data_IF_103742901360
#
_entry.id   IF_103742901360
#
_cell.length_a   1.000
_cell.length_b   1.000
_cell.length_c   1.000
_cell.angle_alpha   90.00
_cell.angle_beta   90.00
_cell.angle_gamma   90.00
#
_symmetry.space_group_name_H-M   'P 1'
#
loop_
_entity.id
_entity.type
_entity.pdbx_description
1 polymer ?
#
# COMPACT_ATOMS: atom_id res chain seq x y z
N UNK A 1 8.48 1.07 -21.84
CA UNK A 1 8.71 1.65 -21.00
C UNK A 1 7.59 1.88 -19.51
N UNK A 2 7.65 1.81 -18.74
CA UNK A 2 6.76 1.75 -17.89
C UNK A 2 6.95 2.98 -17.44
N UNK A 3 5.60 3.95 -17.19
CA UNK A 3 5.15 5.19 -16.45
C UNK A 3 5.29 5.11 -14.98
N UNK A 4 6.42 5.76 -14.51
CA UNK A 4 6.53 4.71 -13.14
C UNK A 4 4.46 5.66 -12.48
N UNK A 5 4.29 5.11 -11.69
CA UNK A 5 3.06 5.59 -10.88
C UNK A 5 3.31 6.19 -9.99
N UNK A 6 4.98 6.41 -9.58
CA UNK A 6 5.13 7.57 -8.98
C UNK A 6 5.63 8.51 -9.07
N UNK A 7 5.37 9.15 -10.53
CA UNK A 7 6.15 10.28 -11.64
C UNK A 7 5.37 11.20 -10.83
N UNK A 8 6.06 12.39 -10.42
CA UNK A 8 5.06 13.52 -10.08
C UNK A 8 5.12 14.58 -11.30
N UNK A 9 3.81 14.72 -11.49
CA UNK A 9 3.42 15.12 -12.88
C UNK A 9 2.06 16.01 -12.25
N UNK A 10 2.12 16.42 -11.39
CA UNK A 10 0.47 17.32 -11.11
C UNK A 10 1.07 18.23 -10.52
N UNK A 11 0.14 19.37 -10.45
CA UNK A 11 1.18 20.72 -9.44
C UNK A 11 -0.32 20.49 -8.66
N UNK A 12 -0.29 21.39 -7.50
CA UNK A 12 -1.35 21.33 -6.16
C UNK A 12 -3.09 22.02 -6.56
N UNK A 13 -2.65 22.66 -7.84
CA UNK A 13 -4.80 23.02 -8.37
C UNK A 13 -5.05 21.52 -8.98
N UNK A 14 -3.95 21.21 -9.67
CA UNK A 14 -4.21 20.12 -10.56
C UNK A 14 -4.47 19.14 -9.58
N UNK A 15 -3.71 18.64 -8.52
CA UNK A 15 -3.73 17.29 -7.84
C UNK A 15 -4.94 17.61 -7.25
N UNK A 16 -5.44 18.46 -6.43
CA UNK A 16 -6.78 18.99 -5.68
C UNK A 16 -7.68 18.48 -6.69
N UNK A 17 -7.69 19.13 -7.45
CA UNK A 17 -8.86 18.85 -8.49
C UNK A 17 -9.51 17.03 -8.55
N UNK A 18 -8.29 16.46 -8.77
CA UNK A 18 -8.27 15.12 -9.14
C UNK A 18 -8.62 14.34 -8.27
N UNK A 19 -8.32 14.62 -6.95
CA UNK A 19 -8.61 14.36 -5.49
C UNK A 19 -9.91 14.81 -5.08
N UNK A 20 -10.63 15.58 -5.55
CA UNK A 20 -11.59 15.93 -5.02
C UNK A 20 -11.78 17.00 -3.48
N UNK A 21 -10.54 17.61 -3.68
CA UNK A 21 -10.63 18.07 -2.42
C UNK A 21 -10.06 19.65 -2.41
N UNK A 22 -9.63 20.52 -1.51
CA UNK A 22 -9.50 21.75 -1.81
C UNK A 22 -7.97 21.83 -1.88
N UNK A 23 -7.24 22.45 -2.63
CA UNK A 23 -5.53 22.53 -2.08
C UNK A 23 -4.95 23.18 -0.78
N UNK A 24 -6.25 23.72 0.19
CA UNK A 24 -5.61 23.94 1.49
C UNK A 24 -5.56 22.61 2.05
N UNK A 25 -6.02 21.41 1.95
CA UNK A 25 -6.66 20.61 2.43
C UNK A 25 -5.36 19.48 2.60
N UNK A 26 -4.38 19.75 0.61
CA UNK A 26 -3.26 18.57 0.58
C UNK A 26 -2.24 19.39 1.53
N UNK A 27 -2.14 21.02 1.99
CA UNK A 27 -0.97 20.97 2.41
C UNK A 27 -0.97 21.05 3.27
N UNK A 28 -2.66 20.59 4.53
CA UNK A 28 -2.74 20.04 5.54
C UNK A 28 -2.09 19.03 5.82
N UNK A 29 -3.02 18.06 4.90
CA UNK A 29 -2.12 16.56 4.58
C UNK A 29 -0.51 16.41 4.65
N UNK A 30 -0.07 17.42 4.00
CA UNK A 30 1.70 16.94 3.80
C UNK A 30 1.79 17.47 5.43
N UNK A 31 1.67 18.65 5.81
CA UNK A 31 1.58 19.18 7.26
C UNK A 31 1.69 17.87 8.23
N UNK A 32 1.10 16.86 8.12
CA UNK A 32 0.65 15.89 9.23
C UNK A 32 1.19 14.86 8.69
N UNK A 33 1.99 14.35 7.68
CA UNK A 33 2.93 13.53 6.93
C UNK A 33 2.45 12.51 6.88
N UNK A 34 1.07 13.13 5.58
CA UNK A 34 -0.22 12.24 5.19
C UNK A 34 0.25 11.80 3.75
N UNK A 35 0.97 12.75 2.97
CA UNK A 35 1.13 12.73 1.78
C UNK A 35 2.70 13.28 1.42
N UNK A 36 3.20 13.43 1.05
CA UNK A 36 5.07 13.46 0.47
C UNK A 36 5.08 14.00 -0.64
N UNK A 37 4.40 15.30 -1.06
CA UNK A 37 5.17 15.39 -2.77
C UNK A 37 6.55 15.80 -2.87
N UNK A 38 7.00 15.61 -4.14
CA UNK A 38 8.20 15.80 -4.68
C UNK A 38 8.24 17.60 -4.67
N UNK A 39 9.01 18.28 -5.25
CA UNK A 39 9.51 19.90 -4.86
C UNK A 39 10.50 19.69 -6.17
N UNK A 40 10.03 20.55 -6.62
CA UNK A 40 11.06 20.94 -8.50
C UNK A 40 12.18 22.00 -7.72
N UNK A 41 12.92 21.89 -8.61
CA UNK A 41 14.11 23.02 -8.14
C UNK A 41 13.80 24.39 -7.75
N UNK A 42 12.33 24.25 -8.44
CA UNK A 42 11.66 25.92 -7.89
C UNK A 42 11.08 25.78 -6.69
N UNK A 43 11.19 24.81 -6.12
CA UNK A 43 10.13 24.70 -4.78
C UNK A 43 8.87 24.74 -4.52
N UNK A 44 8.35 24.37 -6.08
CA UNK A 44 7.35 23.77 -5.95
C UNK A 44 6.55 22.33 -5.73
N UNK A 45 5.68 22.20 -5.72
CA UNK A 45 5.13 20.75 -4.96
C UNK A 45 4.41 20.37 -6.43
N UNK A 46 4.74 19.03 -6.53
CA UNK A 46 4.71 17.95 -7.84
C UNK A 46 4.11 16.97 -6.97
N UNK A 47 3.07 16.11 -7.58
CA UNK A 47 1.81 15.30 -7.17
C UNK A 47 2.02 14.12 -7.86
N UNK A 48 2.31 12.89 -7.65
CA UNK A 48 2.27 11.44 -8.36
C UNK A 48 0.56 11.31 -8.53
N UNK A 49 0.75 9.78 -9.56
CA UNK A 49 -0.77 9.30 -9.60
C UNK A 49 -0.47 8.43 -7.97
N UNK A 50 0.44 8.06 -8.09
CA UNK A 50 -0.01 7.86 -6.15
C UNK A 50 -0.21 8.52 -5.35
N UNK A 51 0.06 9.49 -5.41
CA UNK A 51 -0.08 10.56 -4.33
C UNK A 51 -2.13 10.66 -4.58
N UNK A 52 -2.41 10.95 -5.56
CA UNK A 52 -3.55 10.74 -5.55
C UNK A 52 -4.64 9.87 -5.46
N UNK A 53 -4.21 8.78 -5.66
CA UNK A 53 -4.98 7.71 -5.16
C UNK A 53 -4.82 7.55 -3.54
N UNK A 54 -3.51 7.95 -2.99
CA UNK A 54 -3.34 8.08 -1.59
C UNK A 54 -3.93 9.46 -1.01
N UNK A 55 -4.18 10.31 -1.64
CA UNK A 55 -5.62 11.51 -1.30
C UNK A 55 -7.01 10.87 -1.53
N UNK A 56 -7.46 10.01 -2.27
CA UNK A 56 -8.34 9.33 -2.30
C UNK A 56 -8.69 8.67 -1.29
N UNK A 57 -7.76 7.73 -0.86
CA UNK A 57 -7.51 7.11 0.21
C UNK A 57 -7.95 7.47 1.86
N UNK A 58 -7.32 8.60 2.00
CA UNK A 58 -7.61 8.91 3.07
C UNK A 58 -8.78 9.87 3.61
N UNK A 59 -9.46 10.21 2.64
CA UNK A 59 -10.81 10.68 1.86
C UNK A 59 -11.98 9.95 2.18
N UNK A 60 -11.50 8.34 1.72
CA UNK A 60 -12.70 7.49 1.88
C UNK A 60 -12.38 7.27 3.87
N UNK A 61 -11.03 6.86 4.19
CA UNK A 61 -11.10 6.40 5.60
C UNK A 61 -11.70 7.35 6.72
N UNK A 62 -11.27 9.07 5.98
CA UNK A 62 -12.59 9.90 6.93
C UNK A 62 -13.50 10.24 6.88
N UNK A 63 -14.40 9.88 5.52
CA UNK A 63 -15.55 9.09 5.39
C UNK A 63 -16.01 8.09 6.31
N UNK A 64 -15.63 7.26 6.51
CA UNK A 64 -15.67 6.23 7.44
C UNK A 64 -15.78 6.76 8.75
N UNK A 65 -15.49 7.74 9.21
CA UNK A 65 -15.00 8.63 10.58
C UNK A 65 -14.22 8.67 11.07
N UNK A 66 -13.19 7.93 10.82
CA UNK A 66 -11.77 8.18 11.22
C UNK A 66 -11.14 9.22 10.92
N UNK A 67 -10.57 10.25 12.04
CA UNK A 67 -9.87 11.44 11.92
C UNK A 67 -8.76 11.02 10.90
N UNK A 68 -7.96 12.23 11.19
CA UNK A 68 -6.85 12.30 9.87
C UNK A 68 -5.32 11.20 10.75
N UNK A 69 -5.51 11.10 11.67
CA UNK A 69 -4.31 10.56 12.89
C UNK A 69 -5.03 9.46 12.32
N UNK A 70 -5.98 8.68 12.68
CA UNK A 70 -6.50 6.94 12.39
C UNK A 70 -6.14 6.77 10.60
N UNK A 71 -6.41 7.85 9.89
CA UNK A 71 -6.26 7.66 8.98
C UNK A 71 -4.82 6.96 8.24
N UNK A 72 -4.06 7.75 8.79
CA UNK A 72 -2.51 8.10 8.78
C UNK A 72 -1.93 6.31 9.35
N UNK A 73 -2.55 6.07 10.49
CA UNK A 73 -2.43 4.46 10.94
C UNK A 73 -2.73 3.98 9.94
N UNK A 74 -3.97 4.02 9.94
CA UNK A 74 -4.67 2.85 9.00
C UNK A 74 -3.56 2.75 7.60
N UNK A 75 -3.56 3.58 6.72
CA UNK A 75 -2.52 3.48 5.68
C UNK A 75 -1.07 2.62 6.29
N UNK A 76 -0.40 3.34 7.06
CA UNK A 76 0.79 2.64 7.41
C UNK A 76 0.52 1.31 8.21
N UNK A 77 -0.41 0.65 8.67
CA UNK A 77 -0.81 -0.62 9.12
C UNK A 77 -1.33 -1.49 7.21
N UNK A 78 -1.53 -0.83 6.46
CA UNK A 78 -1.62 -1.26 5.45
C UNK A 78 -0.73 -1.73 4.59
N UNK A 79 0.06 -0.52 4.71
CA UNK A 79 1.40 -0.57 3.73
C UNK A 79 2.45 -2.16 4.47
N UNK A 80 2.40 -2.18 5.57
CA UNK A 80 2.92 -2.84 6.34
C UNK A 80 2.14 -4.42 6.66
N UNK A 81 0.88 -4.59 6.03
CA UNK A 81 0.49 -5.60 5.94
C UNK A 81 0.94 -6.08 4.44
N UNK A 82 0.69 -5.30 3.77
CA UNK A 82 1.43 -5.77 1.70
C UNK A 82 2.26 -6.25 1.99
N UNK A 83 3.66 -5.65 3.03
CA UNK A 83 4.81 -5.79 2.93
C UNK A 83 5.03 -7.08 3.47
N UNK A 84 4.47 -7.44 4.41
CA UNK A 84 4.76 -8.51 5.38
C UNK A 84 4.14 -9.86 4.50
N UNK A 85 2.63 -9.92 3.44
CA UNK A 85 2.20 -10.71 2.51
C UNK A 85 3.12 -11.03 1.26
N UNK A 86 4.12 -9.85 0.75
CA UNK A 86 5.06 -10.25 0.06
C UNK A 86 6.17 -11.30 0.47
N UNK A 87 6.60 -10.77 1.99
CA UNK A 87 7.74 -11.25 2.38
C UNK A 87 7.33 -12.99 2.32
N UNK A 88 6.10 -13.03 2.90
CA UNK A 88 5.58 -14.30 3.02
C UNK A 88 5.51 -14.90 1.86
N UNK A 89 5.07 -14.51 0.88
CA UNK A 89 4.76 -15.04 -0.64
C UNK A 89 6.06 -15.31 -1.24
N UNK A 90 7.15 -14.56 -1.20
CA UNK A 90 8.71 -14.92 -1.22
C UNK A 90 9.34 -15.77 -0.45
N UNK A 91 9.08 -16.36 1.18
CA UNK A 91 9.51 -17.38 1.61
C UNK A 91 8.77 -18.67 0.99
N UNK A 92 7.57 -18.72 0.70
CA UNK A 92 7.02 -19.64 0.30
C UNK A 92 7.57 -20.28 -0.96
N UNK A 93 7.89 -19.41 -2.18
CA UNK A 93 8.65 -19.70 -3.37
C UNK A 93 9.75 -20.46 -3.00
N UNK A 94 10.46 -19.94 -1.70
CA UNK A 94 12.05 -20.18 -1.65
C UNK A 94 11.86 -21.49 -0.62
N UNK A 95 11.04 -21.49 0.05
CA UNK A 95 11.00 -23.09 0.54
C UNK A 95 10.12 -23.98 -0.67
N UNK A 96 9.80 -23.93 -1.35
CA UNK A 96 8.53 -24.88 -2.40
C UNK A 96 9.79 -25.03 -3.19
N UNK A 97 11.04 -24.25 -3.46
CA UNK A 97 12.15 -24.27 -4.54
C UNK A 97 13.48 -25.46 -3.88
N UNK A 98 13.34 -25.21 -2.37
CA UNK A 98 14.52 -25.98 -2.06
C UNK A 98 13.50 -27.49 -1.80
N UNK A 99 12.02 -27.77 -1.05
CA UNK A 99 11.72 -28.74 -1.29
C UNK A 99 11.96 -29.55 -2.98
N UNK A 100 11.32 -28.97 -3.87
CA UNK A 100 11.57 -29.53 -5.38
C UNK A 100 13.19 -30.12 -5.43
N UNK A 101 14.43 -29.44 -4.84
CA UNK A 101 15.98 -29.57 -5.12
C UNK A 101 15.99 -30.88 -4.36
N UNK A 102 15.67 -30.72 -3.43
CA UNK A 102 15.78 -31.52 -2.28
C UNK A 102 15.58 -33.02 -2.28
N UNK A 103 14.40 -32.70 -3.11
CA UNK A 103 13.67 -34.43 -3.38
C UNK A 103 13.44 -34.70 -4.95
N UNK A 104 14.21 -34.85 -5.57
CA UNK A 104 13.67 -34.52 -7.31
C UNK A 104 13.31 -35.69 -7.27
N UNK A 105 12.13 -36.40 -8.13
CA UNK A 105 11.49 -37.23 -8.57
C UNK A 105 10.44 -37.55 -7.45
N UNK A 106 10.20 -37.04 -6.11
CA UNK A 106 9.46 -37.36 -5.24
C UNK A 106 8.21 -36.15 -5.25
N UNK A 107 7.11 -37.05 -5.60
CA UNK A 107 5.88 -36.23 -5.35
C UNK A 107 5.37 -36.13 -4.30
N UNK A 108 5.32 -35.67 -3.58
CA UNK A 108 5.01 -35.44 -2.62
C UNK A 108 3.52 -35.09 -2.72
N UNK A 109 2.76 -35.07 -3.05
CA UNK A 109 1.18 -34.69 -2.89
C UNK A 109 1.27 -33.16 -2.75
N UNK A 110 2.53 -32.44 -2.77
CA UNK A 110 2.50 -30.99 -2.31
C UNK A 110 1.82 -30.26 -2.70
N UNK A 111 0.56 -29.65 -2.46
CA UNK A 111 -0.01 -28.85 -2.58
C UNK A 111 0.74 -27.32 -1.92
N UNK A 112 0.73 -26.15 -2.18
CA UNK A 112 0.93 -25.17 -1.66
C UNK A 112 -0.28 -25.00 -1.06
N UNK A 113 -0.48 -25.20 0.82
CA UNK A 113 -1.30 -24.75 1.16
C UNK A 113 -1.34 -23.44 1.47
N UNK A 114 -2.34 -22.34 1.31
CA UNK A 114 -2.31 -21.36 1.95
C UNK A 114 -2.21 -21.10 3.20
N UNK A 115 -1.55 -19.89 3.64
CA UNK A 115 -1.13 -19.89 4.89
C UNK A 115 -2.46 -19.83 6.48
N UNK A 116 -3.57 -18.86 5.33
CA UNK A 116 -4.82 -19.11 6.49
C UNK A 116 -5.17 -20.21 6.45
N UNK A 117 -5.21 -21.24 5.97
CA UNK A 117 -5.48 -22.96 5.78
C UNK A 117 -4.72 -23.23 7.48
N UNK A 118 -3.50 -23.19 7.31
CA UNK A 118 -2.74 -23.29 8.41
C UNK A 118 -3.07 -22.95 9.54
N UNK A 119 -2.30 -21.53 9.21
CA UNK A 119 -2.83 -20.91 11.00
C UNK A 119 -4.19 -20.00 10.75
N UNK A 120 -5.08 -20.64 11.12
CA UNK A 120 -6.28 -19.32 11.49
C UNK A 120 -6.41 -18.24 11.98
N UNK A 121 -6.43 -16.97 11.35
CA UNK A 121 -6.45 -15.80 12.02
C UNK A 121 -7.14 -15.59 13.07
N UNK A 122 -6.61 -15.12 14.58
CA UNK A 122 -7.09 -14.59 15.52
C UNK A 122 -8.31 -14.32 15.36
N UNK A 123 -8.67 -13.01 14.27
CA UNK A 123 -9.51 -12.62 14.40
C UNK A 123 -10.85 -13.60 13.80
N UNK A 124 -10.52 -14.47 13.32
CA UNK A 124 -11.28 -15.55 11.79
C UNK A 124 -12.01 -15.83 12.67
N UNK A 125 -12.60 -16.53 11.93
CA UNK A 125 -13.80 -17.57 11.88
C UNK A 125 -14.72 -18.03 13.25
N UNK A 126 -14.93 -16.25 13.54
CA UNK A 126 -16.54 -16.91 14.14
C UNK A 126 -17.10 -17.19 13.75
N UNK A 127 -17.91 -18.32 14.47
CA UNK A 127 -18.95 -18.43 13.83
C UNK A 127 -19.75 -18.71 14.47
#
# INVERSE_FOLDING_TARGET
MNEPKDRAVYIISVAAELAGVHPQTLRIYEQKGLIHPLRTSGNTRRYSDDDIARLREIQRLTEQGLNLAGAKRVMELQAEVDRLVHRVRDLQEQLDHRRAIAMPGRRIGAQIVPLDTIIPPPWGSQR
#
